data_IF_454601277535
#
_entry.id   IF_454601277535
#
_cell.length_a   1.000
_cell.length_b   1.000
_cell.length_c   1.000
_cell.angle_alpha   90.00
_cell.angle_beta   90.00
_cell.angle_gamma   90.00
#
_symmetry.space_group_name_H-M   'P 1'
#
loop_
_entity.id
_entity.type
_entity.pdbx_description
1 polymer ?
#
# COMPACT_ATOMS: atom_id res chain seq x y z
N UNK A 1 -16.09 -10.74 -5.82
CA UNK A 1 -14.47 -11.45 -5.73
C UNK A 1 -13.56 -9.98 -6.04
N UNK A 2 -14.14 -9.21 -7.08
CA UNK A 2 -13.08 -8.09 -7.56
C UNK A 2 -13.38 -7.06 -7.21
N UNK A 3 -14.22 -6.93 -6.71
CA UNK A 3 -15.33 -5.29 -5.84
C UNK A 3 -15.06 -5.48 -4.36
N UNK A 4 -13.90 -6.05 -3.86
CA UNK A 4 -13.26 -6.37 -2.41
C UNK A 4 -12.01 -6.01 -2.63
N UNK A 5 -10.98 -6.35 -3.26
CA UNK A 5 -10.05 -5.86 -3.64
C UNK A 5 -9.18 -4.91 -3.33
N UNK A 6 -8.62 -4.15 -2.07
CA UNK A 6 -7.58 -3.32 -2.54
C UNK A 6 -6.31 -3.64 -1.53
N UNK A 7 -5.30 -3.46 -2.77
CA UNK A 7 -3.81 -3.59 -2.01
C UNK A 7 -3.09 -2.62 -1.90
N UNK A 8 -2.69 -2.69 -1.00
CA UNK A 8 -1.52 -1.27 -0.52
C UNK A 8 -0.05 -2.46 -0.73
N UNK A 9 1.03 -1.98 -1.74
CA UNK A 9 2.17 -1.64 -1.82
C UNK A 9 3.29 -0.82 -1.19
N UNK A 10 4.52 -1.23 -0.49
CA UNK A 10 5.23 -0.16 -0.21
C UNK A 10 6.38 -0.39 -0.78
N UNK A 11 6.30 0.90 -0.88
CA UNK A 11 8.07 1.06 -1.13
C UNK A 11 8.89 1.72 -0.88
N UNK A 12 10.46 1.66 -0.85
CA UNK A 12 11.21 2.32 0.54
C UNK A 12 11.32 3.58 0.01
N UNK A 13 11.48 4.16 -1.50
CA UNK A 13 11.79 5.42 -1.94
C UNK A 13 10.33 5.91 -2.98
N UNK A 14 10.34 7.42 -2.61
CA UNK A 14 9.61 7.56 -3.59
C UNK A 14 9.41 7.62 -4.67
N UNK A 15 10.29 7.81 -5.39
CA UNK A 15 10.55 7.81 -6.97
C UNK A 15 10.08 5.95 -7.33
N UNK A 16 10.07 5.37 -6.65
CA UNK A 16 9.96 4.17 -6.90
C UNK A 16 7.91 3.55 -6.87
N UNK A 17 7.56 4.15 -5.82
CA UNK A 17 6.14 4.76 -5.93
C UNK A 17 5.88 5.36 -6.66
N UNK A 18 5.98 5.94 -7.11
CA UNK A 18 5.31 6.99 -8.34
C UNK A 18 6.09 5.94 -9.89
N UNK A 19 7.14 5.50 -10.01
CA UNK A 19 7.47 4.99 -11.45
C UNK A 19 6.53 3.53 -11.35
N UNK A 20 6.49 2.48 -10.34
CA UNK A 20 6.14 1.51 -10.47
C UNK A 20 4.49 2.04 -10.67
N UNK A 21 4.00 2.59 -9.75
CA UNK A 21 2.51 2.91 -10.43
C UNK A 21 1.81 3.60 -11.33
N UNK A 22 2.92 4.29 -12.14
CA UNK A 22 2.81 4.87 -13.39
C UNK A 22 2.99 3.40 -14.32
N UNK A 23 3.90 2.57 -14.19
CA UNK A 23 3.96 1.50 -15.29
C UNK A 23 3.30 0.20 -15.30
N UNK A 24 2.39 0.62 -13.72
CA UNK A 24 1.17 -0.93 -13.36
C UNK A 24 0.29 -0.36 -14.27
N UNK A 25 0.11 0.91 -14.15
CA UNK A 25 -1.01 1.64 -15.07
C UNK A 25 -1.33 1.04 -16.33
N UNK A 26 0.30 1.90 -16.86
CA UNK A 26 0.51 1.83 -18.30
C UNK A 26 0.05 0.14 -18.75
N UNK A 27 0.52 -0.93 -18.03
CA UNK A 27 0.57 -2.21 -18.11
C UNK A 27 -1.38 -2.64 -18.46
N UNK A 28 -1.48 -1.78 -17.54
CA UNK A 28 -3.14 -2.08 -17.97
C UNK A 28 -3.53 -1.52 -19.01
N UNK A 29 -3.13 -0.54 -19.69
CA UNK A 29 -4.01 0.55 -20.40
C UNK A 29 -4.44 1.02 -19.78
N UNK A 30 -4.69 2.01 -18.42
CA UNK A 30 -5.03 3.06 -18.03
C UNK A 30 -4.11 3.91 -17.36
N UNK A 31 -4.87 5.33 -17.61
CA UNK A 31 -4.21 6.16 -16.26
C UNK A 31 -3.95 6.22 -15.20
N UNK A 32 -2.82 6.40 -14.37
CA UNK A 32 -2.68 6.24 -12.98
C UNK A 32 -3.78 7.31 -12.40
N UNK A 33 -4.52 6.46 -11.66
CA UNK A 33 -5.80 6.99 -10.52
C UNK A 33 -6.53 6.35 -11.12
N UNK A 34 -6.74 5.29 -11.88
CA UNK A 34 -7.75 4.49 -12.40
C UNK A 34 -8.14 3.67 -11.19
N UNK A 35 -7.44 2.36 -11.82
CA UNK A 35 -7.26 0.94 -10.90
C UNK A 35 -5.71 1.02 -10.37
N UNK A 36 -5.28 1.77 -10.53
CA UNK A 36 -4.03 1.68 -9.83
C UNK A 36 -3.20 2.95 -9.73
N UNK A 37 -2.75 3.41 -8.58
CA UNK A 37 -2.36 4.87 -7.74
C UNK A 37 -1.39 4.66 -7.25
N UNK A 38 -1.01 6.12 -6.60
CA UNK A 38 0.25 5.87 -5.64
C UNK A 38 -0.27 7.35 -4.49
N UNK A 39 0.83 7.12 -3.29
CA UNK A 39 0.56 8.03 -2.63
C UNK A 39 1.95 8.01 -1.72
N UNK A 40 2.34 9.04 -1.55
CA UNK A 40 3.40 9.20 -0.91
C UNK A 40 3.27 10.91 -0.46
N UNK A 41 4.84 11.16 0.54
CA UNK A 41 4.61 12.19 1.37
C UNK A 41 4.07 13.97 0.36
N UNK A 42 3.26 14.24 0.63
CA UNK A 42 2.35 15.45 0.09
C UNK A 42 1.78 15.41 -1.14
N UNK A 43 2.01 14.06 -1.93
CA UNK A 43 1.73 13.82 -3.35
C UNK A 43 0.84 12.47 -3.56
N UNK A 44 0.05 12.82 -4.35
CA UNK A 44 -0.91 11.62 -4.22
C UNK A 44 -1.60 11.73 -5.56
N UNK A 45 -1.69 10.36 -6.40
CA UNK A 45 -2.75 10.00 -7.20
C UNK A 45 -3.73 8.82 -7.22
N UNK A 46 -4.76 8.97 -6.52
CA UNK A 46 -5.46 7.64 -5.82
C UNK A 46 -6.01 6.76 -6.69
N UNK A 47 -6.19 5.21 -6.50
CA UNK A 47 -7.26 4.63 -7.26
C UNK A 47 -8.61 4.71 -7.04
N UNK A 48 -9.57 3.89 -7.64
CA UNK A 48 -10.77 3.67 -7.16
C UNK A 48 -10.68 3.12 -5.74
N UNK A 49 -11.72 2.97 -5.40
CA UNK A 49 -12.38 2.76 -3.75
C UNK A 49 -12.27 1.02 -3.67
N UNK A 50 -12.40 0.28 -4.79
CA UNK A 50 -12.67 -0.94 -5.01
C UNK A 50 -11.52 -1.43 -6.14
N UNK A 51 -11.02 -3.12 -6.45
CA UNK A 51 -10.47 -3.50 -7.06
C UNK A 51 -9.60 -2.61 -7.71
N UNK A 52 -8.03 -2.35 -6.63
CA UNK A 52 -7.30 -1.11 -6.65
C UNK A 52 -6.13 -1.59 -6.19
N UNK A 53 -5.02 -0.87 -6.42
CA UNK A 53 -3.52 -1.30 -6.21
C UNK A 53 -3.26 0.38 -6.08
N UNK A 54 -2.65 0.13 -4.15
CA UNK A 54 -2.15 1.76 -4.08
C UNK A 54 -0.81 1.40 -4.07
N UNK A 55 0.21 2.14 -4.39
CA UNK A 55 1.64 1.90 -4.30
C UNK A 55 1.97 3.15 -3.51
N UNK A 56 2.68 2.78 -2.13
CA UNK A 56 2.88 4.18 -0.98
C UNK A 56 4.34 3.62 -0.48
N UNK A 57 4.86 5.13 -0.20
CA UNK A 57 5.98 4.47 1.13
C UNK A 57 5.51 3.83 2.35
N UNK A 58 6.60 3.32 2.65
CA UNK A 58 6.61 3.15 4.18
C UNK A 58 5.91 3.86 5.40
N UNK A 59 6.40 4.70 5.17
CA UNK A 59 6.05 5.98 6.11
C UNK A 59 4.52 6.31 5.92
N UNK A 60 4.16 6.30 4.69
CA UNK A 60 2.32 6.49 4.04
C UNK A 60 1.86 5.33 4.87
N UNK A 61 2.20 3.92 4.88
CA UNK A 61 1.67 3.00 5.04
C UNK A 61 1.48 2.94 7.13
N UNK A 62 2.30 3.80 8.03
CA UNK A 62 2.82 3.60 8.90
C UNK A 62 1.67 5.14 9.37
N UNK A 63 1.15 6.13 8.60
CA UNK A 63 0.56 6.80 8.99
C UNK A 63 -1.10 6.31 8.64
N UNK A 64 -1.27 5.49 8.05
CA UNK A 64 -2.74 4.41 8.16
C UNK A 64 -3.03 3.84 9.10
N UNK A 65 -1.88 3.19 9.27
CA UNK A 65 -1.85 2.22 10.55
C UNK A 65 -1.73 2.83 11.60
N UNK A 66 -1.54 3.97 11.70
CA UNK A 66 -1.72 5.32 13.14
C UNK A 66 -3.11 6.06 13.39
N UNK A 67 -3.83 5.99 12.12
CA UNK A 67 -4.88 6.58 11.78
C UNK A 67 -6.12 5.35 12.42
N UNK A 68 -6.00 4.02 11.63
CA UNK A 68 -6.85 3.03 11.95
C UNK A 68 -5.87 1.83 11.82
N UNK A 69 -5.44 1.36 13.29
CA UNK A 69 -4.82 0.17 13.80
C UNK A 69 -5.75 -0.79 12.98
N UNK A 70 -6.63 -1.22 12.65
CA UNK A 70 -7.54 -2.22 12.03
C UNK A 70 -6.84 -2.21 10.36
N UNK A 71 -6.68 -1.33 10.16
CA UNK A 71 -6.46 -1.07 8.23
C UNK A 71 -7.38 -1.06 7.61
N UNK A 72 -8.68 -1.26 8.14
CA UNK A 72 -9.86 -1.36 7.77
C UNK A 72 -10.01 -1.05 5.91
N UNK A 73 -10.47 -1.74 5.31
CA UNK A 73 -10.96 -1.90 3.74
C UNK A 73 -9.90 -1.85 2.78
N UNK A 74 -8.30 -2.06 3.97
CA UNK A 74 -7.41 -2.93 3.10
C UNK A 74 -7.61 -4.01 3.49
N UNK A 75 -7.49 -4.89 1.91
CA UNK A 75 -7.37 -6.68 1.98
C UNK A 75 -6.30 -7.50 2.17
N UNK A 76 -5.10 -6.19 0.98
CA UNK A 76 -4.08 -7.20 1.12
C UNK A 76 -3.17 -6.08 1.51
N UNK A 77 -2.11 -6.49 2.24
CA UNK A 77 -0.77 -5.67 2.45
C UNK A 77 0.63 -6.62 1.41
N UNK A 78 1.10 -5.57 0.71
CA UNK A 78 2.65 -6.11 -0.22
C UNK A 78 3.52 -5.47 0.38
N UNK A 79 4.69 -5.91 1.20
CA UNK A 79 6.03 -5.00 1.79
C UNK A 79 6.99 -5.22 0.74
N UNK A 80 7.31 -4.66 -0.14
CA UNK A 80 8.06 -5.11 -1.02
C UNK A 80 9.57 -4.07 -0.59
N UNK A 81 10.84 -4.79 -1.03
CA UNK A 81 12.42 -4.68 -0.92
C UNK A 81 12.82 -5.03 0.44
N UNK A 82 11.77 -5.87 1.17
CA UNK A 82 12.17 -6.03 2.87
C UNK A 82 13.92 -6.56 2.94
N UNK A 83 14.34 -6.96 1.66
CA UNK A 83 15.91 -7.29 1.76
C UNK A 83 16.84 -5.89 2.03
N UNK A 84 16.83 -5.01 2.32
CA UNK A 84 16.76 -3.71 2.27
C UNK A 84 17.41 -3.41 3.56
N UNK A 85 16.49 -4.02 4.56
CA UNK A 85 16.45 -4.14 5.93
C UNK A 85 16.25 -2.65 6.81
N UNK A 86 15.61 -2.05 5.64
CA UNK A 86 15.10 -0.63 6.49
C UNK A 86 13.99 -0.67 7.84
N UNK A 87 14.61 0.19 9.25
CA UNK A 87 14.10 0.34 10.27
C UNK A 87 12.77 0.71 10.58
N UNK A 88 11.78 1.48 8.99
CA UNK A 88 10.79 1.62 9.27
C UNK A 88 10.32 0.88 8.71
N UNK A 89 10.61 -0.04 7.71
CA UNK A 89 9.73 -1.92 6.86
C UNK A 89 9.90 -2.61 8.56
N UNK A 90 11.06 -2.95 9.07
CA UNK A 90 11.27 -3.60 10.48
C UNK A 90 10.10 -3.66 11.42
N UNK A 91 9.84 -2.33 11.66
CA UNK A 91 9.24 -1.48 12.68
C UNK A 91 7.33 -1.93 12.39
N UNK A 92 7.29 -1.98 10.66
CA UNK A 92 5.63 -2.05 9.60
C UNK A 92 5.61 -3.87 10.34
N UNK A 93 6.24 -4.26 9.90
CA UNK A 93 6.83 -5.67 10.17
C UNK A 93 6.22 -6.26 11.70
N UNK A 94 6.83 -5.41 12.22
CA UNK A 94 6.88 -5.88 13.87
C UNK A 94 5.15 -5.79 14.25
N UNK A 95 4.54 -4.22 13.98
CA UNK A 95 3.61 -4.15 14.25
C UNK A 95 2.60 -4.84 13.39
N UNK A 96 2.94 -5.46 12.28
CA UNK A 96 1.49 -6.25 11.11
C UNK A 96 1.50 -7.45 11.93
N UNK A 97 2.65 -8.19 12.48
CA UNK A 97 2.37 -9.61 12.94
C UNK A 97 1.37 -9.47 14.54
N UNK A 98 1.18 -8.24 15.06
CA UNK A 98 0.20 -8.17 16.21
C UNK A 98 -1.05 -7.94 15.88
N UNK A 99 -1.38 -7.13 14.87
CA UNK A 99 -2.06 -6.58 14.58
C UNK A 99 -2.98 -7.45 13.38
N UNK A 100 -2.59 -8.44 12.37
CA UNK A 100 -3.01 -9.58 11.65
C UNK A 100 -4.13 -10.41 12.52
N UNK A 101 -3.44 -11.06 13.28
CA UNK A 101 -4.30 -12.03 14.24
C UNK A 101 -5.61 -11.56 14.59
N UNK A 102 -5.40 -9.79 14.73
CA UNK A 102 -7.07 -9.56 15.04
C UNK A 102 -8.13 -9.56 13.64
N UNK A 103 -7.40 -8.73 12.90
CA UNK A 103 -8.10 -8.70 11.82
C UNK A 103 -8.79 -10.10 11.02
N UNK A 104 -8.06 -11.11 11.23
CA UNK A 104 -8.70 -12.70 11.17
C UNK A 104 -9.21 -12.99 11.88
N UNK A 105 -9.75 -12.45 12.73
CA UNK A 105 -10.43 -13.31 14.02
C UNK A 105 -11.61 -12.92 13.91
N UNK A 106 -11.75 -11.42 13.08
CA UNK A 106 -13.09 -10.67 12.50
C UNK A 106 -14.11 -10.68 11.62
#
# INVERSE_FOLDING_TARGET
MGSTCRVVCTQPRRISAISVAERVAEERAEKCGKSVGYQIRLEKVLPRNSGSILFCTTGVLLKYMHSDPTLSGISHIVLDEIHERDTVSDFVICILRDVVPIVSIL
#
